data_IF_325764309190
#
_entry.id   IF_325764309190
#
_cell.length_a   1.000
_cell.length_b   1.000
_cell.length_c   1.000
_cell.angle_alpha   90.00
_cell.angle_beta   90.00
_cell.angle_gamma   90.00
#
_symmetry.space_group_name_H-M   'P 1'
#
loop_
_entity.id
_entity.type
_entity.pdbx_description
1 polymer ?
#
# COMPACT_ATOMS: atom_id res chain seq x y z
N UNK A 1 62.76 -14.28 51.41
CA UNK A 1 62.74 -14.16 49.62
C UNK A 1 61.03 -14.46 49.34
N UNK A 2 60.73 -14.89 50.20
CA UNK A 2 58.91 -15.00 50.27
C UNK A 2 58.20 -14.01 50.55
N UNK A 3 58.53 -13.51 51.23
CA UNK A 3 57.88 -12.20 51.69
C UNK A 3 57.60 -11.00 51.12
N UNK A 4 57.94 -10.42 49.86
CA UNK A 4 57.80 -10.06 48.47
C UNK A 4 56.95 -10.27 47.63
N UNK A 5 57.04 -11.75 47.49
CA UNK A 5 56.07 -12.19 46.04
C UNK A 5 54.50 -11.90 46.15
N UNK A 6 54.11 -12.11 47.52
CA UNK A 6 52.55 -11.63 47.39
C UNK A 6 52.07 -10.40 47.15
N UNK A 7 52.71 -9.74 47.56
CA UNK A 7 52.05 -7.73 47.32
C UNK A 7 52.46 -7.23 45.58
N UNK A 8 53.26 -8.07 45.18
CA UNK A 8 53.92 -7.77 43.82
C UNK A 8 52.48 -8.44 43.25
N UNK A 9 52.00 -9.90 43.38
CA UNK A 9 51.20 -10.77 42.78
C UNK A 9 49.68 -10.14 42.89
N UNK A 10 49.79 -9.18 44.22
CA UNK A 10 48.78 -8.68 44.54
C UNK A 10 48.32 -7.05 43.36
N UNK A 11 49.59 -6.76 44.18
CA UNK A 11 49.82 -5.40 42.71
C UNK A 11 49.00 -6.26 41.45
N UNK A 12 49.73 -6.56 40.84
CA UNK A 12 50.07 -7.22 39.28
C UNK A 12 48.11 -7.11 38.86
N UNK A 13 47.46 -8.65 39.85
CA UNK A 13 46.08 -8.60 39.72
C UNK A 13 44.99 -7.41 39.79
N UNK A 14 45.20 -6.30 40.36
CA UNK A 14 44.50 -5.46 40.76
C UNK A 14 44.84 -4.15 39.88
N UNK A 15 46.22 -3.98 39.02
CA UNK A 15 46.30 -3.31 37.31
C UNK A 15 45.59 -4.25 36.64
N UNK A 16 45.66 -5.50 36.16
CA UNK A 16 44.62 -6.11 35.30
C UNK A 16 43.07 -6.16 35.25
N UNK A 17 42.98 -6.13 36.88
CA UNK A 17 41.56 -5.89 36.81
C UNK A 17 40.95 -4.42 36.58
N UNK A 18 41.41 -3.29 37.05
CA UNK A 18 41.63 -1.90 36.16
C UNK A 18 41.60 -1.61 34.46
N UNK A 19 42.72 -2.53 34.12
CA UNK A 19 42.99 -2.45 32.59
C UNK A 19 41.73 -2.84 32.03
N UNK A 20 40.83 -4.39 32.50
CA UNK A 20 39.85 -4.89 32.08
C UNK A 20 38.60 -4.07 31.87
N UNK A 21 38.46 -3.43 33.31
CA UNK A 21 37.07 -2.55 33.66
C UNK A 21 37.47 -0.96 32.28
N UNK A 22 38.50 -0.69 32.31
CA UNK A 22 38.37 0.77 31.32
C UNK A 22 38.36 0.05 30.05
N UNK A 23 38.83 -0.78 29.78
CA UNK A 23 38.62 -1.34 28.24
C UNK A 23 37.10 -2.12 28.11
N UNK A 24 36.53 -2.78 29.01
CA UNK A 24 35.16 -3.06 28.95
C UNK A 24 34.06 -1.67 29.08
N UNK A 25 34.26 -0.81 29.81
CA UNK A 25 33.81 0.61 29.66
C UNK A 25 33.94 1.22 28.35
N UNK A 26 34.71 1.30 27.98
CA UNK A 26 34.79 2.11 26.38
C UNK A 26 34.40 1.12 25.04
N UNK A 27 34.15 -0.41 25.27
CA UNK A 27 33.45 -0.87 24.72
C UNK A 27 31.69 -1.12 25.02
N UNK A 28 31.20 -0.37 26.40
CA UNK A 28 29.82 -0.37 26.13
C UNK A 28 29.61 1.15 25.46
N UNK A 29 30.29 2.21 25.82
CA UNK A 29 30.30 3.32 25.06
C UNK A 29 30.78 3.47 24.15
N UNK A 30 30.88 2.55 22.90
CA UNK A 30 30.97 2.52 21.43
C UNK A 30 29.44 1.41 20.87
N UNK A 31 29.42 0.99 21.82
CA UNK A 31 27.83 0.23 21.59
C UNK A 31 26.71 1.22 22.12
N UNK A 32 26.43 2.10 22.66
CA UNK A 32 25.53 2.65 23.37
C UNK A 32 25.74 3.96 22.54
N UNK A 33 26.94 4.42 21.37
CA UNK A 33 27.07 5.47 20.59
C UNK A 33 26.21 4.74 18.99
N UNK A 34 26.50 3.45 18.83
CA UNK A 34 26.55 2.56 17.64
C UNK A 34 24.46 2.53 18.06
N UNK A 35 23.93 2.13 19.10
CA UNK A 35 22.62 1.82 18.73
C UNK A 35 21.96 3.17 19.06
N UNK A 36 22.43 4.29 19.59
CA UNK A 36 21.99 5.92 19.38
C UNK A 36 21.83 6.29 17.81
N UNK A 37 22.87 5.89 16.99
CA UNK A 37 22.76 6.28 15.44
C UNK A 37 22.08 5.30 14.93
N UNK A 38 21.37 3.84 15.08
CA UNK A 38 20.73 3.13 14.45
C UNK A 38 19.15 3.53 14.72
N UNK A 39 18.87 4.03 16.07
CA UNK A 39 17.67 4.34 16.48
C UNK A 39 17.57 5.72 15.48
N UNK A 40 18.12 6.89 15.57
CA UNK A 40 17.97 8.01 14.98
C UNK A 40 17.76 7.38 13.19
N UNK A 41 18.45 6.45 12.78
CA UNK A 41 17.92 6.15 11.30
C UNK A 41 16.61 5.43 11.27
N UNK A 42 16.06 4.42 12.22
CA UNK A 42 14.80 3.94 12.19
C UNK A 42 13.92 5.12 12.22
N UNK A 43 14.25 6.16 13.07
CA UNK A 43 13.24 7.28 13.28
C UNK A 43 12.88 8.26 11.85
N UNK A 44 14.28 8.21 11.08
CA UNK A 44 13.92 8.92 9.74
C UNK A 44 13.58 8.10 8.80
N UNK A 45 13.69 6.91 8.89
CA UNK A 45 13.11 5.62 7.65
C UNK A 45 11.68 5.55 8.39
N UNK A 46 11.28 5.65 9.33
CA UNK A 46 9.67 5.72 10.00
C UNK A 46 9.10 6.57 9.32
N UNK A 47 9.65 7.87 9.55
CA UNK A 47 9.07 8.97 8.73
C UNK A 47 9.04 9.41 7.16
N UNK A 48 10.02 8.80 6.15
CA UNK A 48 9.70 8.60 4.99
C UNK A 48 8.87 7.48 4.46
N UNK A 49 8.80 6.90 5.40
CA UNK A 49 7.29 5.48 5.20
C UNK A 49 6.52 6.12 5.29
N UNK A 50 5.91 6.71 6.67
CA UNK A 50 4.77 7.56 6.60
C UNK A 50 4.38 8.71 6.24
N UNK A 51 5.08 9.14 5.05
CA UNK A 51 4.86 10.36 4.42
C UNK A 51 4.36 9.45 2.79
N UNK A 52 5.58 8.11 2.44
CA UNK A 52 5.02 7.43 1.34
C UNK A 52 3.49 7.18 1.45
N UNK A 53 3.16 6.73 2.85
CA UNK A 53 1.85 5.97 2.70
C UNK A 53 0.76 6.93 2.18
N UNK A 54 0.63 8.60 2.99
CA UNK A 54 0.50 9.67 2.80
C UNK A 54 -0.16 10.20 1.37
N UNK A 55 1.24 10.31 0.53
CA UNK A 55 1.18 10.15 -0.69
C UNK A 55 0.17 9.38 -1.77
N UNK A 56 0.28 7.92 -1.29
CA UNK A 56 -0.35 6.95 -1.92
C UNK A 56 -1.99 7.14 -1.51
N UNK A 57 -2.36 7.40 -0.23
CA UNK A 57 -3.64 7.74 0.20
C UNK A 57 -4.36 8.72 -0.42
N UNK A 58 -3.54 9.83 -0.63
CA UNK A 58 -4.30 11.23 -1.23
C UNK A 58 -4.15 10.80 -3.00
N UNK A 59 -3.20 10.03 -3.74
CA UNK A 59 -3.28 10.03 -4.38
C UNK A 59 -4.74 9.03 -4.95
N UNK A 60 -4.77 8.11 -4.49
CA UNK A 60 -5.59 6.93 -4.48
C UNK A 60 -6.96 7.56 -4.44
N UNK A 61 -7.13 8.80 -3.48
CA UNK A 61 -8.38 9.04 -3.32
C UNK A 61 -8.94 10.51 -4.53
N UNK A 62 -7.59 11.44 -4.78
CA UNK A 62 -8.01 11.98 -5.82
C UNK A 62 -8.52 11.01 -7.40
N UNK A 63 -8.02 9.62 -7.48
CA UNK A 63 -8.53 8.51 -9.01
C UNK A 63 -9.66 8.42 -8.17
N UNK A 64 -10.03 7.94 -6.98
CA UNK A 64 -11.67 7.55 -6.82
C UNK A 64 -12.65 8.87 -7.05
N UNK A 65 -12.06 10.17 -6.86
CA UNK A 65 -13.07 11.28 -7.16
C UNK A 65 -13.58 11.56 -8.33
N UNK A 66 -11.92 12.01 -9.25
CA UNK A 66 -11.59 11.67 -10.36
C UNK A 66 -12.86 10.85 -11.20
N UNK A 67 -13.15 9.28 -11.17
CA UNK A 67 -13.48 8.55 -12.02
C UNK A 67 -14.91 8.59 -11.29
N UNK A 68 -15.22 9.39 -10.10
CA UNK A 68 -16.88 9.41 -9.60
C UNK A 68 -17.53 9.93 -10.42
N UNK A 69 -16.79 11.24 -10.51
CA UNK A 69 -17.20 12.62 -11.35
C UNK A 69 -17.34 12.21 -12.43
N UNK A 70 -16.71 11.70 -13.46
CA UNK A 70 -16.32 11.22 -14.74
C UNK A 70 -17.82 10.06 -15.18
N UNK A 71 -18.24 9.17 -14.23
CA UNK A 71 -18.83 8.32 -14.21
C UNK A 71 -20.34 8.94 -14.14
N UNK A 72 -20.75 9.99 -13.31
CA UNK A 72 -21.70 11.27 -12.83
C UNK A 72 -22.02 11.41 -14.17
N UNK A 73 -20.94 11.67 -14.57
CA UNK A 73 -21.30 12.79 -16.26
C UNK A 73 -21.40 12.55 -17.29
N UNK A 74 -21.23 11.21 -17.49
CA UNK A 74 -21.59 10.00 -18.42
C UNK A 74 -22.89 9.36 -18.24
N UNK A 75 -23.50 9.02 -16.87
CA UNK A 75 -24.92 8.77 -16.69
C UNK A 75 -25.76 9.88 -16.54
N UNK A 76 -25.57 11.11 -16.53
CA UNK A 76 -26.37 12.19 -17.51
C UNK A 76 -26.21 12.36 -18.50
N UNK A 77 -25.31 12.74 -19.30
CA UNK A 77 -25.58 12.39 -20.67
C UNK A 77 -25.83 11.70 -21.50
N UNK A 78 -26.08 10.18 -21.13
CA UNK A 78 -26.22 8.84 -21.36
C UNK A 78 -27.91 8.75 -21.82
N UNK A 79 -28.19 8.76 -20.12
CA UNK A 79 -29.88 8.78 -19.99
C UNK A 79 -30.16 9.44 -18.91
N UNK A 80 -29.48 11.02 -18.41
CA UNK A 80 -30.38 11.59 -17.62
C UNK A 80 -30.73 10.71 -16.14
N UNK A 81 -29.37 9.36 -15.64
CA UNK A 81 -29.48 8.99 -14.52
C UNK A 81 -30.74 7.45 -14.65
N UNK A 82 -31.08 7.87 -15.84
CA UNK A 82 -33.04 6.58 -15.91
C UNK A 82 -32.52 5.05 -16.15
N UNK A 83 -32.31 4.68 -15.34
CA UNK A 83 -31.68 3.00 -15.34
C UNK A 83 -32.70 2.40 -16.12
N UNK A 84 -34.12 3.03 -16.36
CA UNK A 84 -34.81 1.96 -17.70
C UNK A 84 -34.67 2.65 -18.76
N UNK A 85 -33.42 3.43 -19.42
CA UNK A 85 -33.68 4.09 -20.48
C UNK A 85 -32.97 2.68 -21.22
N UNK A 86 -33.61 2.65 -22.64
CA UNK A 86 -33.53 1.81 -23.81
C UNK A 86 -33.27 2.80 -25.32
N UNK A 87 -31.96 2.19 -25.63
CA UNK A 87 -31.67 3.01 -26.96
C UNK A 87 -32.04 1.48 -28.22
N UNK A 88 -33.20 1.30 -28.77
CA UNK A 88 -33.36 0.56 -29.79
C UNK A 88 -32.44 0.43 -30.98
N UNK A 89 -31.96 1.43 -31.54
CA UNK A 89 -31.67 1.22 -32.50
C UNK A 89 -29.53 0.57 -32.11
N UNK A 90 -29.82 0.95 -30.48
CA UNK A 90 -27.94 0.50 -30.58
C UNK A 90 -28.21 -0.72 -29.63
N UNK A 91 -29.42 -1.25 -29.54
CA UNK A 91 -29.26 -2.08 -27.82
C UNK A 91 -28.62 -1.52 -26.88
N UNK A 92 -28.71 -0.29 -26.42
CA UNK A 92 -27.89 -0.08 -25.57
C UNK A 92 -29.33 0.17 -24.59
N UNK A 93 -28.67 -0.09 -23.06
CA UNK A 93 -29.73 -0.41 -22.00
C UNK A 93 -29.23 0.54 -20.61
N UNK A 94 -30.13 1.04 -20.14
CA UNK A 94 -29.90 1.33 -18.34
C UNK A 94 -28.92 2.70 -18.59
N UNK A 95 -28.12 3.24 -17.15
CA UNK A 95 -28.02 4.49 -17.03
C UNK A 95 -27.03 5.01 -17.91
N UNK A 96 -25.86 3.84 -18.19
CA UNK A 96 -24.70 3.49 -18.86
C UNK A 96 -24.88 3.63 -20.26
N UNK A 97 -25.86 3.08 -21.07
CA UNK A 97 -26.91 2.94 -22.46
C UNK A 97 -25.34 1.55 -22.72
N UNK A 98 -25.47 0.68 -21.91
CA UNK A 98 -24.62 -0.32 -22.09
C UNK A 98 -25.39 -1.61 -23.17
N UNK A 99 -24.30 -1.29 -24.00
CA UNK A 99 -24.01 -2.54 -25.61
C UNK A 99 -24.22 -3.97 -25.04
N UNK A 100 -24.47 -4.66 -26.25
CA UNK A 100 -24.23 -6.41 -25.60
C UNK A 100 -22.69 -6.34 -26.32
N UNK A 101 -21.67 -5.91 -26.72
CA UNK A 101 -20.90 -5.99 -27.42
C UNK A 101 -19.73 -5.48 -26.07
N UNK A 102 -20.46 -4.39 -25.61
CA UNK A 102 -19.44 -4.07 -24.09
C UNK A 102 -19.22 -5.52 -22.97
N UNK A 103 -20.53 -5.77 -22.58
CA UNK A 103 -20.63 -7.50 -22.10
C UNK A 103 -19.73 -8.41 -22.55
N UNK A 104 -19.69 -8.26 -23.81
CA UNK A 104 -18.63 -9.79 -23.87
C UNK A 104 -17.46 -9.41 -24.35
N UNK A 105 -16.82 -8.22 -24.37
CA UNK A 105 -15.46 -7.73 -24.27
C UNK A 105 -15.18 -7.70 -22.49
N UNK A 106 -16.21 -7.12 -21.79
CA UNK A 106 -15.91 -7.52 -20.03
C UNK A 106 -15.91 -8.93 -19.56
N UNK A 107 -16.41 -9.65 -20.48
CA UNK A 107 -16.31 -10.96 -20.09
C UNK A 107 -14.90 -11.56 -20.81
N UNK A 108 -14.86 -10.77 -22.01
CA UNK A 108 -13.48 -11.08 -22.62
C UNK A 108 -11.74 -10.65 -21.37
N UNK A 109 -12.01 -9.99 -21.13
CA UNK A 109 -11.13 -8.89 -20.04
C UNK A 109 -11.36 -9.93 -18.95
N UNK A 110 -12.34 -10.29 -18.01
CA UNK A 110 -12.35 -11.23 -16.86
C UNK A 110 -12.00 -12.86 -16.95
N UNK A 111 -11.90 -13.24 -18.37
CA UNK A 111 -11.39 -14.65 -18.79
C UNK A 111 -9.70 -15.01 -18.82
N UNK A 112 -9.06 -13.60 -19.32
CA UNK A 112 -7.88 -12.88 -19.53
C UNK A 112 -6.96 -13.14 -18.35
N UNK A 113 -7.95 -12.54 -17.16
CA UNK A 113 -7.83 -12.14 -15.86
C UNK A 113 -8.00 -13.89 -15.14
N UNK A 114 -8.23 -14.92 -15.72
CA UNK A 114 -8.82 -15.73 -15.11
C UNK A 114 -9.80 -15.39 -13.99
N UNK A 115 -10.32 -14.64 -14.10
CA UNK A 115 -11.86 -14.77 -12.83
C UNK A 115 -12.76 -15.64 -13.55
N UNK A 116 -13.60 -15.50 -12.10
CA UNK A 116 -14.57 -16.52 -12.64
C UNK A 116 -15.95 -16.07 -12.69
N UNK A 117 -15.85 -14.36 -12.38
CA UNK A 117 -17.35 -14.07 -12.59
C UNK A 117 -17.62 -13.19 -13.98
N UNK A 118 -18.67 -13.48 -14.67
CA UNK A 118 -19.35 -13.52 -15.48
C UNK A 118 -20.31 -12.31 -15.99
N UNK A 119 -20.38 -11.39 -16.68
CA UNK A 119 -21.86 -10.69 -16.79
C UNK A 119 -22.69 -11.65 -17.68
N UNK A 120 -23.95 -11.17 -18.00
CA UNK A 120 -25.42 -11.59 -18.61
C UNK A 120 -25.78 -10.32 -19.46
N UNK A 121 -26.69 -10.39 -20.75
CA UNK A 121 -26.86 -9.24 -21.23
C UNK A 121 -28.19 -8.76 -20.43
N UNK A 122 -28.33 -9.29 -19.47
CA UNK A 122 -30.13 -8.38 -18.20
C UNK A 122 -29.09 -7.92 -17.49
N UNK A 123 -27.82 -7.86 -17.11
CA UNK A 123 -27.19 -7.69 -15.79
C UNK A 123 -26.58 -5.79 -16.56
N UNK A 124 -27.28 -5.43 -17.69
CA UNK A 124 -27.11 -4.39 -18.24
C UNK A 124 -28.08 -3.11 -17.13
N UNK A 125 -29.27 -3.72 -17.23
CA UNK A 125 -30.39 -3.02 -16.70
C UNK A 125 -30.60 -2.35 -14.87
N UNK A 126 -29.23 -3.08 -14.15
CA UNK A 126 -28.47 -2.88 -12.96
C UNK A 126 -27.74 -2.40 -12.51
N UNK A 127 -28.10 -1.03 -11.83
CA UNK A 127 -26.82 0.26 -11.98
C UNK A 127 -25.81 -0.42 -11.31
N UNK A 128 -25.87 -1.04 -10.39
CA UNK A 128 -24.47 -1.54 -9.78
C UNK A 128 -23.62 -2.53 -10.75
N UNK A 129 -24.48 -3.02 -11.53
CA UNK A 129 -23.52 -4.35 -12.51
C UNK A 129 -23.31 -3.57 -13.48
N UNK A 130 -23.73 -2.13 -14.15
CA UNK A 130 -23.31 -1.09 -15.10
C UNK A 130 -22.75 -0.82 -15.01
N UNK A 131 -22.10 0.01 -13.96
CA UNK A 131 -20.75 0.51 -13.12
C UNK A 131 -19.71 -0.43 -13.41
N UNK A 132 -19.78 -1.47 -12.51
CA UNK A 132 -18.90 -3.03 -12.37
C UNK A 132 -18.23 -3.42 -13.77
N UNK A 133 -19.34 -3.16 -15.00
CA UNK A 133 -18.86 -3.25 -16.13
C UNK A 133 -18.08 -2.09 -16.89
N UNK A 134 -18.41 -0.95 -16.56
CA UNK A 134 -18.01 0.35 -16.70
C UNK A 134 -16.76 0.33 -16.14
N UNK A 135 -16.33 0.26 -15.17
CA UNK A 135 -14.88 0.12 -14.47
C UNK A 135 -13.91 -1.31 -14.97
N UNK A 136 -14.32 -2.21 -15.16
CA UNK A 136 -13.46 -2.93 -15.96
C UNK A 136 -13.03 -2.61 -16.84
N UNK A 137 -14.44 -2.58 -18.04
CA UNK A 137 -13.26 -1.81 -19.59
C UNK A 137 -12.74 -1.04 -19.67
N UNK A 138 -12.73 0.29 -18.62
CA UNK A 138 -11.65 0.95 -18.11
C UNK A 138 -10.48 0.95 -17.66
N UNK A 139 -10.25 0.08 -17.40
CA UNK A 139 -8.76 -0.39 -16.62
C UNK A 139 -8.11 -1.23 -17.77
#
# INVERSE_FOLDING_TARGET
MKTYLIPILTAIATALIIFFTIDYERQIESLEYIIQQDSCLIDSLRHEIDTLIWEQETWNNDIINNTTHLLSAIMHVESNYNDSAYNLHEDAVGCLQIRKCMVNDVNRILQRQNLSMRFTYNDRWFRHKSIKMFDIYCK
#
